data_IF_369709215372
#
_entry.id   IF_369709215372
#
_cell.length_a   1.000
_cell.length_b   1.000
_cell.length_c   1.000
_cell.angle_alpha   90.00
_cell.angle_beta   90.00
_cell.angle_gamma   90.00
#
_symmetry.space_group_name_H-M   'P 1'
#
loop_
_entity.id
_entity.type
_entity.pdbx_description
1 polymer ?
#
# COMPACT_ATOMS: atom_id res chain seq x y z
N UNK A 1 -11.70 89.83 18.05
CA UNK A 1 -10.93 90.90 17.40
C UNK A 1 -10.20 90.04 15.88
N UNK A 2 -11.04 90.43 14.42
CA UNK A 2 -10.39 90.14 13.52
C UNK A 2 -9.78 88.73 13.00
N UNK A 3 -10.45 88.23 11.92
CA UNK A 3 -10.93 88.29 10.68
C UNK A 3 -11.55 86.93 9.96
N UNK A 4 -12.64 87.58 9.49
CA UNK A 4 -13.56 86.31 8.25
C UNK A 4 -12.76 85.82 7.14
N UNK A 5 -12.40 84.81 6.53
CA UNK A 5 -12.42 84.45 5.34
C UNK A 5 -13.07 83.98 4.67
N UNK A 6 -13.68 84.43 3.28
CA UNK A 6 -15.10 83.27 2.39
C UNK A 6 -14.70 82.36 1.61
N UNK A 7 -14.98 81.15 1.88
CA UNK A 7 -14.72 80.11 1.13
C UNK A 7 -15.96 80.17 -0.11
N UNK A 8 -15.59 79.63 -1.28
CA UNK A 8 -16.58 79.33 -2.20
C UNK A 8 -17.25 78.26 -2.35
N UNK A 9 -18.30 77.50 -3.06
CA UNK A 9 -19.21 76.24 -2.96
C UNK A 9 -17.95 75.75 -4.54
N UNK A 10 -17.46 74.87 -4.21
CA UNK A 10 -17.46 74.19 -5.83
C UNK A 10 -18.12 72.74 -6.04
N UNK A 11 -18.92 73.26 -6.98
CA UNK A 11 -19.68 72.32 -7.07
C UNK A 11 -18.90 71.01 -8.22
N UNK A 12 -19.19 69.77 -7.73
CA UNK A 12 -18.62 68.83 -8.54
C UNK A 12 -19.61 67.81 -9.28
N UNK A 13 -19.47 67.67 -10.33
CA UNK A 13 -20.08 67.22 -11.36
C UNK A 13 -19.53 65.51 -11.29
N UNK A 14 -20.61 64.26 -11.06
CA UNK A 14 -19.92 62.95 -11.12
C UNK A 14 -20.55 62.85 -12.05
N UNK A 15 -19.49 62.46 -13.37
CA UNK A 15 -19.72 61.98 -14.49
C UNK A 15 -19.67 59.92 -14.36
N UNK A 16 -21.13 59.16 -14.76
CA UNK A 16 -21.02 58.04 -14.62
C UNK A 16 -20.42 57.45 -15.66
N UNK A 17 -19.63 56.62 -15.49
CA UNK A 17 -18.81 55.35 -16.94
C UNK A 17 -19.52 54.60 -16.44
N UNK A 18 -20.42 54.13 -17.88
CA UNK A 18 -20.67 53.13 -18.12
C UNK A 18 -19.96 51.67 -18.56
N UNK A 19 -19.24 50.87 -18.07
CA UNK A 19 -18.15 50.27 -18.38
C UNK A 19 -18.84 48.90 -18.74
N UNK A 20 -18.19 48.13 -19.48
CA UNK A 20 -18.71 46.64 -20.24
C UNK A 20 -19.22 45.81 -19.16
N UNK A 21 -20.30 45.20 -19.38
CA UNK A 21 -20.83 43.83 -18.22
C UNK A 21 -19.82 42.83 -18.83
N UNK A 22 -18.58 43.01 -17.86
CA UNK A 22 -17.99 41.29 -18.22
C UNK A 22 -18.81 40.06 -17.39
N UNK A 23 -19.92 39.42 -18.60
CA UNK A 23 -20.39 38.13 -18.40
C UNK A 23 -19.38 37.36 -17.68
N UNK A 24 -19.22 37.19 -16.07
CA UNK A 24 -18.43 36.22 -15.16
C UNK A 24 -18.97 34.69 -15.61
N UNK A 25 -18.64 34.37 -16.57
CA UNK A 25 -18.75 32.76 -16.63
C UNK A 25 -18.89 31.96 -15.05
N UNK A 26 -19.85 31.96 -15.12
CA UNK A 26 -20.43 30.98 -13.71
C UNK A 26 -19.53 29.83 -13.98
N UNK A 27 -18.50 29.20 -13.52
CA UNK A 27 -17.83 28.09 -12.94
C UNK A 27 -19.10 26.99 -12.16
N UNK A 28 -19.42 26.07 -13.31
CA UNK A 28 -19.66 24.86 -12.56
C UNK A 28 -19.45 24.73 -11.59
N UNK A 29 -19.81 24.01 -10.44
CA UNK A 29 -19.13 23.36 -9.28
C UNK A 29 -19.66 22.27 -10.05
N UNK A 30 -18.84 21.39 -11.01
CA UNK A 30 -19.00 19.84 -11.06
C UNK A 30 -18.61 19.45 -10.31
N UNK A 31 -19.67 18.66 -9.35
CA UNK A 31 -19.07 17.38 -8.20
C UNK A 31 -18.40 16.49 -9.17
N UNK A 32 -17.69 15.75 -8.44
CA UNK A 32 -17.35 14.48 -8.98
C UNK A 32 -18.68 13.64 -9.33
N UNK A 33 -18.95 12.71 -10.17
CA UNK A 33 -19.59 11.52 -11.05
C UNK A 33 -20.12 10.64 -9.40
N UNK A 34 -21.15 10.01 -9.96
CA UNK A 34 -21.33 9.43 -8.81
C UNK A 34 -20.34 7.88 -8.94
N UNK A 35 -20.11 6.64 -8.51
CA UNK A 35 -19.47 5.78 -8.40
C UNK A 35 -20.37 4.76 -9.32
N UNK A 36 -21.72 4.82 -9.54
CA UNK A 36 -22.57 3.60 -10.28
C UNK A 36 -22.47 4.53 -11.81
N UNK A 37 -22.49 5.78 -11.64
CA UNK A 37 -22.67 6.32 -13.16
C UNK A 37 -20.79 6.65 -13.78
N UNK A 38 -19.76 6.41 -13.27
CA UNK A 38 -18.13 6.15 -13.44
C UNK A 38 -18.53 4.43 -13.99
N UNK A 39 -18.33 3.47 -13.32
CA UNK A 39 -18.51 2.32 -13.42
C UNK A 39 -19.48 1.14 -13.97
N UNK A 40 -20.33 2.10 -14.41
CA UNK A 40 -21.76 1.56 -15.20
C UNK A 40 -21.27 0.03 -15.96
N UNK A 41 -20.08 0.65 -16.89
CA UNK A 41 -19.65 -0.29 -18.07
C UNK A 41 -18.65 -1.06 -17.40
N UNK A 42 -17.72 -0.89 -16.26
CA UNK A 42 -16.43 -1.60 -15.77
C UNK A 42 -17.19 -3.09 -15.11
N UNK A 43 -16.31 -4.01 -15.32
CA UNK A 43 -16.60 -5.38 -14.20
C UNK A 43 -16.20 -5.14 -13.08
N UNK A 44 -17.29 -4.91 -12.30
CA UNK A 44 -17.09 -5.19 -10.67
C UNK A 44 -16.50 -6.38 -10.43
N UNK A 45 -16.00 -6.35 -8.70
CA UNK A 45 -14.85 -7.29 -8.51
C UNK A 45 -15.40 -6.99 -7.23
N UNK A 46 -16.05 -8.10 -6.38
CA UNK A 46 -16.42 -7.84 -4.66
C UNK A 46 -14.77 -8.14 -3.82
N UNK A 47 -15.21 -7.51 -2.62
CA UNK A 47 -13.87 -7.68 -1.63
C UNK A 47 -14.09 -6.63 -0.22
N UNK A 48 -12.89 -7.18 0.47
CA UNK A 48 -12.87 -5.84 1.56
C UNK A 48 -12.91 -4.86 1.23
N UNK A 49 -11.86 -4.54 0.30
CA UNK A 49 -12.14 -3.08 -0.85
C UNK A 49 -12.69 -3.68 -2.26
N UNK A 50 -13.79 -2.98 -2.31
CA UNK A 50 -14.43 -3.47 -4.07
C UNK A 50 -13.34 -2.72 -5.23
N UNK A 51 -13.55 -3.34 -5.62
CA UNK A 51 -12.47 -2.92 -7.22
C UNK A 51 -13.67 -3.24 -8.35
N UNK A 52 -12.97 -1.98 -9.12
CA UNK A 52 -13.48 -2.57 -10.75
C UNK A 52 -12.84 -2.07 -11.71
N UNK A 53 -13.18 -3.68 -13.16
CA UNK A 53 -11.85 -3.43 -13.97
C UNK A 53 -12.52 -2.97 -15.52
N UNK A 54 -12.13 -2.07 -15.71
CA UNK A 54 -12.03 -0.81 -16.77
C UNK A 54 -10.99 -1.48 -18.25
N UNK A 55 -11.59 -2.33 -19.18
CA UNK A 55 -10.99 -3.17 -19.68
C UNK A 55 -10.56 -1.97 -21.29
N UNK A 56 -11.36 -1.14 -21.48
CA UNK A 56 -11.32 -0.10 -22.92
C UNK A 56 -10.11 0.76 -22.17
N UNK A 57 -9.64 0.87 -20.96
CA UNK A 57 -8.43 1.74 -20.62
C UNK A 57 -7.27 1.17 -20.06
N UNK A 58 -7.51 -0.08 -20.08
CA UNK A 58 -6.76 -1.49 -18.57
C UNK A 58 -6.49 -0.48 -17.27
N UNK A 59 -7.74 -0.12 -16.90
CA UNK A 59 -7.43 0.87 -15.41
C UNK A 59 -8.38 -0.64 -14.25
N UNK A 60 -7.15 -0.23 -13.55
CA UNK A 60 -7.91 -0.91 -12.05
C UNK A 60 -8.27 0.16 -11.13
N UNK A 61 -9.72 0.03 -10.65
CA UNK A 61 -10.58 0.91 -9.31
C UNK A 61 -10.45 0.43 -8.61
N UNK A 62 -10.38 1.71 -7.21
CA UNK A 62 -10.84 0.73 -6.12
C UNK A 62 -11.61 2.03 -5.31
N UNK A 63 -12.82 1.28 -4.59
CA UNK A 63 -13.62 1.16 -3.60
C UNK A 63 -13.26 1.83 -2.63
N UNK A 64 -12.80 3.02 -1.63
CA UNK A 64 -12.64 3.43 -0.86
C UNK A 64 -14.00 3.62 0.00
N UNK A 65 -14.04 3.25 1.32
CA UNK A 65 -15.37 3.27 1.71
C UNK A 65 -14.97 3.67 3.66
N UNK A 66 -13.79 2.66 4.10
CA UNK A 66 -13.07 2.96 5.27
C UNK A 66 -12.30 4.15 5.40
N UNK A 67 -12.15 5.38 6.20
CA UNK A 67 -11.45 5.83 6.32
C UNK A 67 -10.82 5.47 7.67
N UNK A 68 -9.51 6.47 8.08
CA UNK A 68 -9.05 6.40 8.90
C UNK A 68 -8.74 4.93 9.89
N UNK A 69 -8.68 3.93 9.52
CA UNK A 69 -8.53 2.60 9.76
C UNK A 69 -8.31 2.02 9.31
N UNK A 70 -7.07 1.32 10.22
CA UNK A 70 -5.82 0.54 9.77
C UNK A 70 -6.01 -0.90 8.98
N UNK A 71 -5.24 -1.19 8.16
CA UNK A 71 -5.92 -2.31 7.25
C UNK A 71 -3.82 -2.90 7.20
N UNK A 72 -3.40 -4.06 6.57
CA UNK A 72 -2.72 -4.75 6.47
C UNK A 72 -2.68 -4.92 5.06
N UNK A 73 -1.31 -3.97 4.53
CA UNK A 73 -0.99 -3.87 2.99
C UNK A 73 -0.30 -5.45 3.13
N UNK A 74 0.15 -6.33 2.30
CA UNK A 74 0.98 -7.58 2.32
C UNK A 74 1.33 -7.15 0.85
N UNK A 75 2.67 -7.95 0.76
CA UNK A 75 3.08 -8.31 -0.69
C UNK A 75 3.66 -9.23 -1.49
N UNK A 76 4.02 -9.58 -1.96
CA UNK A 76 4.69 -11.26 -2.30
C UNK A 76 4.91 -11.39 -3.88
N UNK A 77 5.25 -12.47 -3.88
CA UNK A 77 5.67 -12.95 -5.47
C UNK A 77 4.74 -14.21 -5.52
N UNK A 78 4.11 -13.88 -6.34
CA UNK A 78 3.21 -14.63 -7.45
C UNK A 78 3.79 -15.74 -8.35
N UNK A 79 5.07 -15.36 -8.83
CA UNK A 79 5.88 -16.08 -9.89
C UNK A 79 7.12 -15.88 -9.58
N UNK A 80 8.30 -16.84 -9.69
CA UNK A 80 9.64 -16.73 -9.35
C UNK A 80 10.43 -16.23 -10.46
N UNK A 81 11.74 -15.70 -10.29
CA UNK A 81 12.72 -15.98 -11.37
C UNK A 81 13.53 -17.08 -11.74
N UNK A 82 13.26 -17.63 -11.10
CA UNK A 82 13.90 -19.23 -11.02
C UNK A 82 15.18 -19.71 -10.73
N UNK A 83 16.16 -18.27 -9.82
CA UNK A 83 17.37 -18.10 -9.59
C UNK A 83 17.50 -18.07 -8.14
N UNK A 84 18.41 -18.76 -7.81
CA UNK A 84 18.88 -19.16 -6.13
C UNK A 84 19.90 -17.61 -5.70
N UNK A 85 20.32 -17.62 -6.62
CA UNK A 85 21.37 -16.52 -6.22
C UNK A 85 20.84 -14.94 -6.34
N UNK A 86 19.36 -14.41 -7.13
CA UNK A 86 19.07 -13.50 -7.44
C UNK A 86 18.32 -13.59 -6.37
N UNK A 87 17.20 -14.98 -5.92
CA UNK A 87 16.65 -14.66 -4.84
C UNK A 87 14.66 -13.88 -4.71
N UNK A 88 14.58 -14.31 -5.89
CA UNK A 88 13.28 -14.04 -6.51
C UNK A 88 12.54 -15.25 -6.51
N UNK A 89 12.12 -15.61 -5.06
CA UNK A 89 10.92 -16.92 -5.20
C UNK A 89 9.55 -16.60 -4.90
N UNK A 90 8.85 -18.02 -6.14
CA UNK A 90 7.30 -17.91 -5.92
C UNK A 90 6.87 -18.06 -4.47
N UNK A 91 6.04 -17.38 -4.01
CA UNK A 91 5.68 -17.74 -2.54
C UNK A 91 6.14 -16.81 -1.44
N UNK A 92 7.27 -16.32 -1.71
CA UNK A 92 8.09 -15.22 -1.04
C UNK A 92 7.38 -14.27 -0.60
N UNK A 93 7.14 -14.02 0.67
CA UNK A 93 6.96 -12.65 1.12
C UNK A 93 7.86 -11.51 0.80
N UNK A 94 7.29 -10.07 0.40
CA UNK A 94 7.96 -9.21 -0.05
C UNK A 94 7.89 -8.11 0.59
N UNK A 95 7.18 -8.07 1.85
CA UNK A 95 6.81 -7.27 2.75
C UNK A 95 5.56 -6.86 3.31
N UNK A 96 5.46 -6.61 4.54
CA UNK A 96 3.84 -6.15 5.11
C UNK A 96 4.13 -4.53 6.00
N UNK A 97 2.53 -4.17 5.59
CA UNK A 97 2.71 -2.70 6.03
C UNK A 97 1.45 -2.39 7.02
N UNK A 98 1.14 -1.99 7.89
CA UNK A 98 -0.33 -1.76 8.69
C UNK A 98 -0.36 0.05 7.68
N UNK A 99 -1.75 -0.09 7.38
CA UNK A 99 -1.53 1.29 6.37
C UNK A 99 -3.15 1.96 6.62
N UNK A 100 -3.65 3.16 6.58
CA UNK A 100 -4.91 3.05 6.24
C UNK A 100 -4.94 4.91 5.01
N UNK A 101 -6.54 4.75 4.57
CA UNK A 101 -6.57 6.08 3.73
C UNK A 101 -7.43 6.57 4.24
N UNK A 102 -6.52 8.21 4.31
CA UNK A 102 -7.02 9.55 4.71
C UNK A 102 -7.56 10.38 3.44
N UNK A 103 -9.08 10.80 3.40
CA UNK A 103 -9.05 12.00 2.66
C UNK A 103 -8.74 13.05 2.87
N UNK A 104 -8.54 14.09 1.85
CA UNK A 104 -8.38 15.57 1.79
C UNK A 104 -8.66 16.08 0.82
N UNK A 105 -9.70 16.57 0.44
CA UNK A 105 -10.34 17.32 -0.84
C UNK A 105 -10.56 16.05 -1.42
N UNK A 106 -10.19 16.37 -2.91
CA UNK A 106 -10.00 15.18 -3.96
C UNK A 106 -8.67 14.61 -3.58
N UNK A 107 -8.07 14.83 -2.80
CA UNK A 107 -6.68 13.41 -2.61
C UNK A 107 -7.40 12.73 -1.70
N UNK A 108 -6.78 11.36 -2.14
CA UNK A 108 -6.49 10.14 -1.32
C UNK A 108 -5.74 9.66 -0.87
N UNK A 109 -4.95 9.78 0.39
CA UNK A 109 -3.51 9.79 0.83
C UNK A 109 -3.74 8.54 1.51
N UNK A 110 -2.60 6.97 0.73
CA UNK A 110 -2.19 5.70 1.67
C UNK A 110 -1.29 6.17 2.18
N UNK A 111 -1.95 6.03 4.05
CA UNK A 111 -0.22 6.68 4.97
C UNK A 111 0.02 5.25 5.46
N UNK A 112 1.11 4.97 5.81
CA UNK A 112 1.66 4.03 6.21
C UNK A 112 1.91 4.26 8.22
N UNK A 113 1.38 4.48 9.14
CA UNK A 113 1.56 5.34 10.57
C UNK A 113 2.78 4.97 11.02
N UNK A 114 3.42 5.40 11.95
CA UNK A 114 4.48 5.33 13.01
C UNK A 114 4.61 3.92 13.68
N UNK A 115 4.39 2.65 13.74
CA UNK A 115 3.93 1.91 15.11
C UNK A 115 5.70 1.65 15.73
N UNK A 116 6.94 2.05 15.46
CA UNK A 116 8.00 2.03 16.20
C UNK A 116 8.02 2.57 17.08
N UNK A 117 7.61 3.81 17.35
CA UNK A 117 7.73 4.63 18.58
C UNK A 117 5.66 4.98 18.77
N UNK A 118 5.65 5.04 19.92
CA UNK A 118 4.04 4.95 20.61
C UNK A 118 4.31 5.07 22.01
N UNK A 119 3.13 5.80 22.65
CA UNK A 119 2.69 5.92 23.80
C UNK A 119 1.14 4.92 24.24
N UNK A 120 1.61 4.22 25.21
CA UNK A 120 0.27 3.39 25.77
C UNK A 120 -0.10 3.81 26.94
N UNK A 121 -0.10 5.14 26.98
CA UNK A 121 -0.73 6.27 28.33
C UNK A 121 -2.20 6.41 27.87
N UNK A 122 -2.66 6.53 28.93
CA UNK A 122 -4.23 6.51 28.72
C UNK A 122 -4.18 8.19 28.78
N UNK A 123 -3.49 9.08 28.99
CA UNK A 123 -3.58 11.11 28.59
C UNK A 123 -3.73 11.17 27.30
N UNK A 124 -4.75 11.21 26.03
CA UNK A 124 -4.74 11.52 24.57
C UNK A 124 -3.64 12.60 24.37
N UNK A 125 -3.68 13.51 25.21
CA UNK A 125 -2.45 14.59 24.78
C UNK A 125 -1.00 13.82 25.04
N UNK A 126 -0.66 13.41 25.60
CA UNK A 126 0.85 12.51 25.80
C UNK A 126 0.81 11.71 24.34
N UNK A 127 -0.09 10.59 23.79
CA UNK A 127 -0.29 10.23 22.95
C UNK A 127 -0.53 10.79 21.21
N UNK A 128 -0.88 12.03 21.73
CA UNK A 128 -1.10 12.66 20.16
C UNK A 128 0.51 13.62 20.68
N UNK A 129 1.09 14.11 21.48
CA UNK A 129 1.98 14.29 21.52
C UNK A 129 3.53 13.21 20.96
N UNK A 130 3.23 12.11 20.90
CA UNK A 130 4.42 11.57 20.59
C UNK A 130 3.85 11.15 19.23
N UNK A 131 2.81 10.81 18.47
CA UNK A 131 2.26 10.77 17.25
C UNK A 131 2.52 11.64 16.56
N UNK A 132 2.90 12.98 16.86
CA UNK A 132 3.27 14.27 16.18
C UNK A 132 5.07 14.41 16.19
N UNK A 133 5.59 13.84 17.30
CA UNK A 133 6.86 13.55 17.28
C UNK A 133 7.60 12.68 16.24
N UNK A 134 6.89 11.65 15.88
CA UNK A 134 7.23 10.59 14.72
C UNK A 134 6.53 10.58 13.64
N UNK A 135 6.97 11.07 12.19
CA UNK A 135 6.20 10.96 11.37
C UNK A 135 5.84 9.56 10.66
N UNK A 136 4.38 9.63 10.13
CA UNK A 136 4.36 8.52 9.66
C UNK A 136 4.58 8.86 8.07
N UNK A 137 4.23 8.00 7.46
CA UNK A 137 5.10 7.85 5.61
C UNK A 137 3.25 8.10 4.95
N UNK A 138 3.23 9.13 3.71
CA UNK A 138 2.29 8.61 2.70
C UNK A 138 3.07 7.92 1.37
N UNK A 139 2.51 6.87 1.81
CA UNK A 139 3.10 5.70 0.70
C UNK A 139 2.51 5.78 -0.67
N UNK A 140 1.28 6.67 -1.13
CA UNK A 140 0.61 7.06 -2.22
C UNK A 140 -0.43 8.46 -2.48
N UNK A 141 -0.30 8.93 -3.18
CA UNK A 141 -1.59 9.57 -3.02
C UNK A 141 -2.70 9.78 -4.28
N UNK A 142 -3.59 9.26 -4.29
CA UNK A 142 -4.68 9.17 -5.15
C UNK A 142 -5.22 10.68 -5.28
N UNK A 143 -5.94 10.34 -6.26
CA UNK A 143 -6.85 11.95 -6.83
C UNK A 143 -8.51 10.67 -7.29
N UNK A 144 -9.79 11.34 -6.38
CA UNK A 144 -10.62 11.25 -6.47
C UNK A 144 -11.27 11.24 -7.75
N UNK A 145 -12.07 10.29 -8.09
CA UNK A 145 -12.89 10.03 -9.85
C UNK A 145 -14.20 10.24 -9.73
N UNK A 146 -15.07 9.46 -8.60
CA UNK A 146 -16.31 9.56 -8.59
C UNK A 146 -16.48 8.93 -7.07
N UNK A 147 -17.69 9.60 -6.66
CA UNK A 147 -18.17 9.78 -5.45
C UNK A 147 -19.71 9.37 -5.12
N UNK A 148 -19.94 8.28 -4.22
CA UNK A 148 -21.19 8.15 -3.63
C UNK A 148 -21.41 7.68 -2.03
N UNK A 149 -22.42 8.71 -1.73
CA UNK A 149 -22.24 8.66 -0.09
C UNK A 149 -20.98 8.59 1.02
N UNK A 150 -20.14 9.35 0.33
CA UNK A 150 -19.06 9.39 1.16
C UNK A 150 -18.06 8.22 0.86
N UNK A 151 -18.16 7.36 -0.05
CA UNK A 151 -17.73 6.07 -0.70
C UNK A 151 -16.95 6.97 -1.69
N UNK A 152 -15.30 6.44 -2.41
CA UNK A 152 -14.97 7.10 -3.40
C UNK A 152 -14.08 6.57 -4.24
N UNK A 153 -13.81 6.08 -5.81
CA UNK A 153 -13.36 5.72 -6.30
C UNK A 153 -12.28 6.07 -6.50
N UNK A 154 -10.91 5.76 -6.78
CA UNK A 154 -9.58 6.23 -7.07
C UNK A 154 -9.22 4.91 -7.98
N UNK A 155 -8.56 5.50 -8.81
CA UNK A 155 -7.28 4.42 -9.98
C UNK A 155 -6.27 3.97 -9.32
N UNK A 156 -6.36 2.80 -9.21
CA UNK A 156 -5.47 2.45 -8.53
C UNK A 156 -4.11 1.15 -9.13
N UNK A 157 -4.05 1.89 -10.56
CA UNK A 157 -3.38 0.76 -11.65
C UNK A 157 -1.76 1.29 -11.48
N UNK A 158 -1.32 2.80 -11.45
CA UNK A 158 0.01 2.73 -11.12
C UNK A 158 0.52 2.56 -9.80
N UNK A 159 -0.11 2.77 -8.54
CA UNK A 159 0.25 2.18 -7.77
C UNK A 159 0.40 0.74 -7.33
N UNK A 160 0.05 -0.45 -8.45
CA UNK A 160 0.05 -2.16 -8.90
C UNK A 160 1.18 -2.53 -8.94
N UNK A 161 1.05 -1.19 -10.55
CA UNK A 161 1.86 -1.93 -11.47
C UNK A 161 3.12 -0.91 -11.38
N UNK A 162 3.95 -1.34 -10.48
CA UNK A 162 5.28 -0.31 -9.92
C UNK A 162 6.36 -1.45 -9.27
N UNK A 163 7.46 -1.30 -9.75
CA UNK A 163 8.36 -1.55 -8.86
C UNK A 163 8.28 -1.32 -7.36
N UNK A 164 7.61 -1.72 -6.68
CA UNK A 164 7.09 -0.97 -5.09
C UNK A 164 8.27 -1.51 -4.52
N UNK A 165 9.57 -2.57 -4.44
CA UNK A 165 10.08 -3.00 -3.62
C UNK A 165 11.61 -3.09 -4.33
N UNK A 166 11.96 -2.45 -5.07
CA UNK A 166 13.20 -2.17 -5.73
C UNK A 166 13.96 -3.29 -6.36
N UNK A 167 12.76 -4.53 -6.95
CA UNK A 167 13.81 -5.84 -7.65
C UNK A 167 15.19 -5.55 -8.35
N UNK A 168 14.41 -4.37 -9.49
CA UNK A 168 15.38 -3.65 -10.59
C UNK A 168 16.90 -4.21 -10.15
N UNK A 169 17.13 -3.65 -8.85
CA UNK A 169 18.23 -3.84 -8.28
C UNK A 169 19.10 -5.04 -7.69
N UNK A 170 18.21 -6.25 -7.50
CA UNK A 170 18.44 -7.33 -7.12
C UNK A 170 19.09 -8.48 -8.56
N UNK A 171 18.69 -7.70 -9.98
CA UNK A 171 18.53 -8.52 -10.98
C UNK A 171 20.19 -8.39 -11.53
N UNK A 172 21.03 -8.82 -10.86
CA UNK A 172 22.36 -9.19 -10.93
C UNK A 172 23.27 -10.44 -10.86
N UNK A 173 23.69 -10.38 -12.48
CA UNK A 173 24.66 -9.48 -12.81
C UNK A 173 23.88 -8.75 -14.15
N UNK A 174 24.52 -7.82 -14.78
CA UNK A 174 23.44 -6.64 -15.74
C UNK A 174 22.57 -5.32 -14.81
N UNK A 175 21.96 -4.35 -15.61
CA UNK A 175 21.55 -3.37 -14.99
C UNK A 175 20.17 -3.39 -15.56
N UNK A 176 19.00 -3.97 -14.57
CA UNK A 176 17.94 -4.11 -15.32
C UNK A 176 16.97 -2.28 -14.71
N UNK A 177 16.24 -1.89 -15.40
CA UNK A 177 14.83 -1.13 -14.96
C UNK A 177 13.48 -1.73 -15.18
N UNK A 178 12.66 -1.41 -13.87
CA UNK A 178 11.19 -1.24 -14.60
C UNK A 178 11.03 -0.64 -15.97
N UNK A 179 9.56 -1.61 -16.27
CA UNK A 179 8.85 -1.08 -17.84
C UNK A 179 7.94 -1.08 -17.40
N UNK A 180 7.21 0.17 -17.19
CA UNK A 180 5.97 0.16 -17.28
C UNK A 180 4.80 0.10 -18.56
N UNK A 181 5.62 -0.07 -19.74
CA UNK A 181 4.81 -0.46 -21.31
C UNK A 181 4.59 -1.65 -21.39
N UNK A 182 6.00 -2.65 -20.60
CA UNK A 182 5.44 -3.97 -20.97
C UNK A 182 4.80 -4.80 -19.26
N UNK A 183 4.25 -3.90 -18.43
CA UNK A 183 3.50 -4.08 -17.12
C UNK A 183 2.41 -4.36 -17.37
N UNK A 184 1.62 -4.49 -16.36
CA UNK A 184 0.58 -4.48 -16.47
C UNK A 184 -0.44 -5.57 -15.70
N UNK A 185 -1.69 -4.83 -14.71
CA UNK A 185 -2.49 -6.07 -13.62
C UNK A 185 -2.94 -7.45 -14.80
N UNK A 186 -2.52 -8.17 -13.57
CA UNK A 186 -2.98 -9.38 -14.24
C UNK A 186 -4.07 -10.11 -13.49
N UNK A 187 -5.44 -9.74 -14.09
CA UNK A 187 -6.81 -10.24 -14.16
C UNK A 187 -6.80 -11.62 -13.70
N UNK A 188 -6.38 -12.97 -13.52
CA UNK A 188 -6.91 -14.22 -13.23
C UNK A 188 -6.56 -14.41 -11.75
N UNK A 189 -5.97 -13.61 -10.99
CA UNK A 189 -5.54 -13.44 -9.54
C UNK A 189 -5.77 -12.18 -9.02
N UNK A 190 -6.68 -11.31 -9.39
CA UNK A 190 -7.29 -10.08 -8.63
C UNK A 190 -8.95 -10.31 -8.54
N UNK A 191 -8.64 -10.81 -7.67
CA UNK A 191 -10.23 -10.93 -6.57
C UNK A 191 -10.51 -10.57 -5.52
N UNK A 192 -11.51 -10.57 -4.92
CA UNK A 192 -11.81 -10.14 -3.23
C UNK A 192 -12.97 -11.45 -2.87
N UNK A 193 -12.36 -11.01 -1.61
CA UNK A 193 -13.35 -12.14 -0.53
C UNK A 193 -13.49 -10.91 0.44
N UNK A 194 -14.76 -11.31 1.63
CA UNK A 194 -15.09 -10.74 2.75
C UNK A 194 -14.24 -10.23 3.32
N UNK A 195 -13.05 -10.42 3.81
CA UNK A 195 -11.61 -9.76 4.40
C UNK A 195 -10.65 -9.40 3.89
N UNK A 196 -10.51 -9.73 2.52
CA UNK A 196 -9.11 -9.34 1.74
C UNK A 196 -9.44 -8.92 0.74
N UNK A 197 -9.06 -8.32 -0.12
CA UNK A 197 -8.47 -8.14 -1.53
C UNK A 197 -7.39 -8.19 -1.95
N UNK A 198 -7.16 -9.09 -3.41
CA UNK A 198 -6.42 -9.09 -3.71
C UNK A 198 -6.26 -8.72 -5.21
N UNK A 199 -4.71 -8.25 -5.29
CA UNK A 199 -4.20 -7.54 -6.91
C UNK A 199 -2.85 -8.53 -7.12
N UNK A 200 -2.99 -8.89 -8.31
CA UNK A 200 -1.80 -9.37 -9.23
C UNK A 200 -1.44 -8.51 -10.28
N UNK A 201 -0.20 -8.36 -10.24
CA UNK A 201 0.60 -7.20 -11.66
C UNK A 201 1.90 -7.60 -11.79
N UNK A 202 1.50 -8.00 -13.24
CA UNK A 202 2.79 -8.63 -14.01
C UNK A 202 3.59 -7.64 -14.75
N UNK A 203 4.87 -7.47 -13.94
CA UNK A 203 5.73 -6.81 -13.71
C UNK A 203 7.10 -7.19 -14.90
N UNK A 204 7.44 -6.28 -15.44
CA UNK A 204 8.60 -6.46 -16.46
C UNK A 204 9.54 -5.66 -16.49
N UNK A 205 10.80 -6.53 -16.09
CA UNK A 205 12.06 -5.34 -15.79
C UNK A 205 13.07 -5.77 -17.81
N UNK A 206 13.51 -4.29 -17.62
CA UNK A 206 14.46 -4.62 -19.41
C UNK A 206 15.55 -4.36 -18.96
N UNK A 207 16.82 -5.09 -19.65
CA UNK A 207 17.86 -4.97 -19.75
C UNK A 207 18.27 -3.63 -19.78
N UNK A 208 19.04 -2.75 -19.58
CA UNK A 208 19.80 -1.23 -19.93
C UNK A 208 20.95 -1.61 -20.73
N UNK A 209 20.96 -0.85 -21.44
CA UNK A 209 22.11 -0.79 -22.80
C UNK A 209 23.65 -0.38 -21.88
N UNK A 210 24.74 -1.15 -22.08
CA UNK A 210 26.02 -1.03 -21.37
C UNK A 210 25.46 -1.51 -19.94
N UNK A 211 24.79 -2.35 -19.04
CA UNK A 211 24.41 -3.14 -18.37
C UNK A 211 25.41 -4.43 -18.40
N UNK A 212 26.93 -4.08 -18.24
CA UNK A 212 27.90 -5.27 -17.92
C UNK A 212 26.99 -6.64 -17.45
N UNK A 213 26.91 -7.71 -18.13
CA UNK A 213 26.68 -8.90 -17.22
C UNK A 213 26.35 -9.91 -17.68
N UNK A 214 27.61 -11.14 -17.84
CA UNK A 214 27.01 -12.45 -18.79
C UNK A 214 26.87 -12.29 -20.38
N UNK A 215 27.84 -12.84 -20.81
CA UNK A 215 28.23 -12.92 -22.23
C UNK A 215 27.09 -13.35 -22.55
N UNK A 216 26.85 -13.52 -24.64
CA UNK A 216 26.37 -13.91 -25.09
C UNK A 216 26.21 -16.03 -25.38
N UNK A 217 25.41 -16.06 -24.27
CA UNK A 217 25.48 -17.37 -23.98
C UNK A 217 24.10 -18.26 -24.56
N UNK A 218 24.27 -18.40 -25.76
CA UNK A 218 23.55 -19.53 -26.88
C UNK A 218 23.72 -20.55 -25.85
N UNK A 219 22.66 -21.89 -25.95
CA UNK A 219 23.06 -22.86 -25.21
C UNK A 219 24.05 -23.10 -24.39
N UNK A 220 23.40 -22.93 -22.96
CA UNK A 220 24.46 -23.41 -21.84
C UNK A 220 25.76 -22.84 -21.72
N UNK A 221 26.05 -22.00 -20.83
CA UNK A 221 27.33 -21.83 -20.47
C UNK A 221 27.75 -20.47 -20.74
N UNK A 222 27.13 -19.31 -19.56
CA UNK A 222 28.12 -18.18 -19.72
C UNK A 222 29.06 -17.82 -18.07
N UNK A 223 30.20 -17.76 -18.23
CA UNK A 223 31.47 -17.80 -17.37
C UNK A 223 31.46 -17.05 -16.10
N UNK A 224 30.19 -16.49 -15.55
CA UNK A 224 30.25 -16.24 -14.47
C UNK A 224 29.88 -17.05 -12.87
N UNK A 225 30.56 -16.61 -12.24
CA UNK A 225 30.30 -17.93 -10.48
C UNK A 225 28.50 -17.64 -10.26
N UNK A 226 28.38 -17.08 -10.41
CA UNK A 226 26.96 -16.52 -10.05
C UNK A 226 25.81 -16.20 -11.51
N UNK A 227 24.35 -16.95 -10.76
CA UNK A 227 23.59 -17.05 -12.04
C UNK A 227 22.88 -15.34 -12.04
N UNK A 228 22.45 -15.35 -13.42
CA UNK A 228 22.14 -14.22 -14.05
C UNK A 228 20.64 -14.78 -14.47
N UNK A 229 19.56 -13.31 -14.55
CA UNK A 229 18.61 -13.42 -15.43
C UNK A 229 18.53 -14.31 -16.90
N UNK A 230 19.60 -13.63 -17.80
CA UNK A 230 19.87 -14.62 -19.06
C UNK A 230 20.08 -16.14 -18.57
N UNK A 231 20.30 -16.52 -17.54
CA UNK A 231 20.39 -17.98 -17.28
C UNK A 231 19.11 -18.71 -17.15
N UNK A 232 18.33 -17.92 -16.49
CA UNK A 232 17.17 -18.58 -16.09
C UNK A 232 15.46 -17.84 -17.08
N UNK A 233 15.53 -16.75 -17.10
CA UNK A 233 15.04 -16.55 -17.97
C UNK A 233 14.65 -16.28 -19.36
N UNK A 234 13.13 -16.83 -20.00
CA UNK A 234 13.25 -17.14 -21.85
C UNK A 234 14.36 -16.09 -22.81
N UNK A 235 14.83 -15.05 -22.25
CA UNK A 235 15.74 -14.27 -22.47
C UNK A 235 16.68 -13.53 -21.42
N UNK A 236 17.78 -12.67 -22.07
CA UNK A 236 18.47 -12.11 -21.24
C UNK A 236 18.40 -10.71 -21.34
N UNK A 237 17.38 -10.21 -21.69
CA UNK A 237 16.91 -8.89 -22.47
C UNK A 237 15.95 -8.43 -21.65
N UNK A 238 14.87 -9.36 -20.71
CA UNK A 238 14.12 -9.08 -19.98
C UNK A 238 13.30 -10.37 -18.78
N UNK A 239 13.26 -9.54 -17.87
CA UNK A 239 12.34 -10.63 -16.54
C UNK A 239 10.43 -9.90 -16.56
N UNK A 240 10.06 -11.04 -16.28
CA UNK A 240 8.54 -10.89 -15.78
C UNK A 240 8.32 -11.47 -14.96
N UNK A 241 7.72 -10.83 -13.73
CA UNK A 241 7.50 -11.43 -12.76
C UNK A 241 6.18 -10.58 -11.92
N UNK A 242 5.60 -11.87 -11.47
CA UNK A 242 4.35 -11.52 -10.86
C UNK A 242 4.18 -11.18 -9.50
N UNK A 243 3.94 -9.73 -9.14
CA UNK A 243 4.18 -8.76 -7.85
C UNK A 243 2.57 -9.11 -7.20
N UNK A 244 1.92 -9.67 -5.81
CA UNK A 244 0.78 -9.68 -5.41
C UNK A 244 0.97 -8.53 -4.61
N UNK A 245 -0.57 -7.69 -4.45
CA UNK A 245 -0.74 -7.07 -3.32
C UNK A 245 -2.03 -7.55 -2.88
N UNK A 246 -2.08 -7.67 -1.70
CA UNK A 246 -3.25 -8.09 -0.39
C UNK A 246 -3.50 -7.06 0.42
N UNK A 247 -4.83 -6.61 0.31
CA UNK A 247 -5.45 -5.68 1.65
C UNK A 247 -6.15 -6.11 2.26
N UNK A 248 -5.86 -6.89 3.78
CA UNK A 248 -6.51 -7.39 4.83
C UNK A 248 -6.75 -7.00 5.96
N UNK A 249 -8.13 -7.31 6.00
CA UNK A 249 -9.09 -6.68 7.15
C UNK A 249 -8.16 -7.37 8.53
N UNK A 250 -7.51 -6.26 9.52
CA UNK A 250 -6.72 -6.25 10.77
C UNK A 250 -7.97 -7.11 11.48
N UNK A 251 -7.62 -8.23 12.24
CA UNK A 251 -8.36 -8.95 13.07
C UNK A 251 -8.60 -7.85 14.39
N UNK A 252 -9.92 -8.19 15.34
CA UNK A 252 -10.13 -7.71 16.12
C UNK A 252 -9.55 -8.04 17.37
N UNK A 253 -9.12 -7.62 17.97
CA UNK A 253 -7.98 -7.58 19.10
C UNK A 253 -8.90 -8.50 20.39
N UNK A 254 -10.02 -7.92 20.72
CA UNK A 254 -10.88 -8.35 21.61
C UNK A 254 -10.14 -8.47 22.74
N UNK A 255 -10.06 -9.86 23.59
CA UNK A 255 -8.91 -10.06 24.85
C UNK A 255 -7.94 -10.51 24.76
N UNK A 256 -7.25 -10.33 23.67
CA UNK A 256 -5.87 -10.37 23.06
C UNK A 256 -4.89 -9.94 24.04
N UNK A 257 -3.92 -11.08 24.44
CA UNK A 257 -2.93 -10.24 25.94
C UNK A 257 -1.71 -10.60 25.11
N UNK A 258 -0.65 -9.76 24.68
CA UNK A 258 0.54 -9.66 24.39
C UNK A 258 1.75 -10.55 25.21
N UNK A 259 2.62 -11.19 25.27
CA UNK A 259 2.90 -11.74 26.09
C UNK A 259 4.94 -10.91 26.13
N UNK A 260 5.42 -10.55 26.91
CA UNK A 260 6.62 -10.51 27.16
C UNK A 260 8.02 -11.23 26.18
N UNK A 261 8.66 -10.93 25.46
CA UNK A 261 9.70 -11.59 25.04
C UNK A 261 10.77 -12.08 25.63
N UNK A 262 11.24 -13.41 25.89
CA UNK A 262 12.46 -14.08 26.36
C UNK A 262 13.32 -14.36 25.62
N UNK A 263 14.47 -13.56 25.68
CA UNK A 263 15.84 -14.32 24.99
C UNK A 263 16.36 -15.29 24.35
N UNK A 264 15.35 -16.49 25.82
CA UNK A 264 15.71 -17.83 25.22
C UNK A 264 14.75 -18.71 24.38
N UNK A 265 13.84 -17.82 23.93
CA UNK A 265 12.47 -18.29 23.54
C UNK A 265 13.19 -18.87 21.72
N UNK A 266 14.61 -18.63 21.67
CA UNK A 266 14.74 -18.92 20.31
C UNK A 266 14.16 -18.48 18.41
N UNK A 267 13.69 -17.38 18.97
CA UNK A 267 12.63 -16.72 17.90
C UNK A 267 12.97 -15.50 17.99
N UNK A 268 12.49 -14.39 16.88
CA UNK A 268 12.30 -13.23 16.86
C UNK A 268 11.26 -12.41 17.24
N UNK A 269 11.51 -11.28 18.38
CA UNK A 269 10.88 -10.31 19.17
C UNK A 269 9.76 -9.33 17.65
N UNK A 270 8.14 -8.94 18.00
CA UNK A 270 8.25 -7.84 17.85
C UNK A 270 8.30 -6.90 19.02
N UNK A 271 9.10 -5.42 18.37
CA UNK A 271 9.58 -4.40 19.29
C UNK A 271 8.87 -2.98 18.94
N UNK A 272 9.12 -1.98 19.85
CA UNK A 272 8.85 -1.27 19.77
C UNK A 272 8.92 -0.06 20.98
N UNK A 273 8.99 1.03 20.67
CA UNK A 273 9.62 2.65 21.72
C UNK A 273 8.55 3.11 21.98
N UNK A 274 8.54 3.05 23.82
CA UNK A 274 7.28 3.50 24.35
C UNK A 274 7.43 4.77 25.02
N UNK A 275 7.49 6.06 24.57
CA UNK A 275 7.85 7.07 24.99
C UNK A 275 6.93 7.62 25.93
N UNK A 276 5.66 6.47 27.15
CA UNK A 276 4.88 6.87 27.74
C UNK A 276 5.57 6.06 29.44
N UNK A 277 7.02 4.96 29.03
CA UNK A 277 7.71 4.12 30.10
C UNK A 277 7.77 4.93 31.01
N UNK A 278 7.58 4.66 32.37
CA UNK A 278 8.04 5.27 33.11
C UNK A 278 9.47 5.37 33.72
N UNK A 279 9.80 6.71 34.27
CA UNK A 279 10.98 7.27 34.34
C UNK A 279 12.21 5.57 34.98
N UNK A 280 13.11 5.75 34.09
CA UNK A 280 14.34 3.86 34.55
C UNK A 280 13.39 2.78 34.07
N UNK A 281 12.39 2.72 33.62
CA UNK A 281 11.86 1.49 32.60
C UNK A 281 12.76 1.39 31.30
N UNK A 282 12.68 0.04 30.90
CA UNK A 282 13.15 0.32 29.31
C UNK A 282 12.16 0.60 28.36
N UNK A 283 12.78 2.26 27.71
CA UNK A 283 11.58 2.27 26.94
C UNK A 283 11.16 1.14 25.45
N UNK A 284 12.10 0.07 25.12
CA UNK A 284 11.99 -0.93 24.65
C UNK A 284 11.34 -1.66 24.87
N UNK A 285 9.94 -1.67 24.39
CA UNK A 285 8.97 -2.98 24.69
C UNK A 285 9.35 -4.41 23.48
N UNK A 286 9.05 -5.33 23.91
CA UNK A 286 9.48 -6.28 23.41
C UNK A 286 8.88 -7.37 23.44
N UNK A 287 7.94 -8.21 22.64
CA UNK A 287 6.45 -8.83 22.59
C UNK A 287 7.04 -10.40 21.83
N UNK A 288 6.60 -11.63 21.71
CA UNK A 288 6.66 -12.63 21.45
C UNK A 288 5.86 -13.04 20.18
N UNK A 289 6.43 -13.39 19.12
CA UNK A 289 5.96 -13.56 17.85
C UNK A 289 5.33 -14.76 18.32
N UNK A 290 3.56 -14.86 18.22
CA UNK A 290 2.59 -16.08 18.08
C UNK A 290 1.43 -16.51 17.74
N UNK A 291 1.12 -17.86 17.44
CA UNK A 291 -0.07 -17.71 17.57
C UNK A 291 -1.19 -17.43 18.73
N UNK A 292 -2.24 -16.44 18.10
CA UNK A 292 -3.49 -16.41 19.46
C UNK A 292 -4.32 -18.11 19.82
N UNK A 293 -3.67 -18.43 20.13
CA UNK A 293 -4.15 -19.70 20.60
C UNK A 293 -5.07 -19.88 22.06
N UNK A 294 -6.34 -19.99 22.18
CA UNK A 294 -7.51 -20.02 23.37
C UNK A 294 -7.32 -21.88 23.57
N UNK A 295 -7.32 -22.76 24.73
CA UNK A 295 -7.66 -23.40 24.87
C UNK A 295 -9.14 -23.85 24.92
N UNK A 296 -9.40 -25.11 24.67
CA UNK A 296 -11.47 -25.50 24.46
C UNK A 296 -10.89 -26.03 26.56
N UNK A 297 -10.40 -25.96 26.93
CA UNK A 297 -10.06 -26.46 28.39
C UNK A 297 -8.73 -25.28 28.98
N UNK A 298 -9.37 -24.56 29.82
CA UNK A 298 -8.23 -23.31 30.51
C UNK A 298 -7.49 -24.18 31.43
N UNK A 299 -7.83 -25.28 32.08
CA UNK A 299 -7.75 -26.12 33.38
C UNK A 299 -6.57 -27.02 33.17
N UNK A 300 -6.90 -27.44 31.60
CA UNK A 300 -5.87 -28.37 31.60
C UNK A 300 -4.10 -27.90 31.38
N UNK A 301 -3.21 -29.26 31.41
CA UNK A 301 -2.12 -28.26 31.32
C UNK A 301 -1.60 -28.59 29.55
N UNK A 302 -2.52 -29.47 28.49
CA UNK A 302 -3.04 -29.55 27.20
C UNK A 302 -3.92 -29.22 26.63
N UNK A 303 -4.28 -28.64 26.03
CA UNK A 303 -5.97 -28.89 25.51
C UNK A 303 -5.93 -28.07 23.63
N UNK A 304 -6.93 -29.07 23.36
CA UNK A 304 -7.24 -28.42 21.52
C UNK A 304 -7.57 -26.83 21.87
N UNK A 305 -7.39 -26.20 20.72
CA UNK A 305 -7.43 -24.78 20.62
C UNK A 305 -9.33 -24.97 20.26
N UNK A 306 -9.62 -23.72 20.45
CA UNK A 306 -11.11 -23.37 20.12
C UNK A 306 -11.17 -23.21 18.66
N UNK A 307 -10.14 -22.41 18.04
CA UNK A 307 -9.96 -22.19 16.43
C UNK A 307 -8.22 -22.47 16.16
N UNK A 308 -8.24 -24.02 15.97
CA UNK A 308 -6.68 -24.64 15.43
C UNK A 308 -6.17 -23.94 13.97
N UNK A 309 -4.89 -23.84 13.91
CA UNK A 309 -4.04 -23.19 13.11
C UNK A 309 -4.36 -24.18 11.82
N UNK A 310 -4.84 -23.56 10.74
CA UNK A 310 -5.32 -24.53 9.52
C UNK A 310 -3.82 -23.64 8.19
N UNK A 311 -2.79 -24.31 8.28
CA UNK A 311 -1.81 -24.65 6.98
C UNK A 311 -2.45 -24.68 5.94
N UNK A 312 -2.66 -23.90 4.66
CA UNK A 312 -2.57 -24.58 3.11
C UNK A 312 -1.54 -24.57 2.63
N UNK A 313 -1.37 -25.98 2.26
CA UNK A 313 -0.31 -25.88 1.55
C UNK A 313 -0.50 -25.71 -0.39
N UNK A 314 0.77 -25.32 -1.22
CA UNK A 314 0.81 -25.33 -2.63
C UNK A 314 0.04 -26.32 -3.46
N UNK A 315 -1.17 -26.39 -4.01
CA UNK A 315 -1.50 -27.22 -4.62
C UNK A 315 -0.68 -28.05 -6.07
N UNK A 316 0.50 -27.04 -6.28
CA UNK A 316 1.84 -27.71 -6.59
C UNK A 316 2.67 -28.65 -6.09
N UNK A 317 2.53 -28.30 -4.49
CA UNK A 317 3.16 -29.50 -3.99
C UNK A 317 2.80 -31.10 -4.51
N UNK A 318 4.36 -31.77 -4.89
CA UNK A 318 4.11 -33.32 -4.94
C UNK A 318 3.98 -34.03 -4.32
N UNK A 319 3.19 -35.11 -4.75
CA UNK A 319 2.17 -36.30 -3.97
C UNK A 319 2.52 -36.69 -3.05
N UNK A 320 4.23 -37.04 -2.72
CA UNK A 320 4.76 -37.41 -1.65
C UNK A 320 4.75 -36.49 -0.32
N UNK A 321 4.57 -35.21 -0.86
CA UNK A 321 4.23 -34.18 0.33
C UNK A 321 3.14 -33.51 0.67
N UNK A 322 2.01 -34.05 -0.23
CA UNK A 322 0.67 -33.82 0.13
C UNK A 322 -0.22 -35.08 0.86
N UNK A 323 0.62 -36.01 1.15
CA UNK A 323 0.51 -37.57 2.44
C UNK A 323 0.70 -37.86 2.92
#
# INVERSE_FOLDING_TARGET
>A
MTRFRKLLPVHLSCLFFFGPVSTVAQAAESGLPSIEEKTASMRAIDGFIPMYWEASSGKLWLEISRWDTDVLHMTGLASGLGSNDIGLDRGQLAGSRVVRFQRVGPKVLMIQPNLDFRASSTNPREVQAVTDAFAPSTLWGFTAAAETDGRVLVDVTDFVVRDMINWAQRLRPGTYRFDAGRSAVHLPMTMGFPENTEIEASLTFVRQPGGGGGGFGGFGGGGGTFEGVGNVAATGEAATIRLHHSFVQLPELGEYTPRAFDPRAGYGAMSFADYSAPLGEDMQQRFIRRHRLEKRDPSAAMSEAVEPIVYYLDPGAPEPIRT
#
